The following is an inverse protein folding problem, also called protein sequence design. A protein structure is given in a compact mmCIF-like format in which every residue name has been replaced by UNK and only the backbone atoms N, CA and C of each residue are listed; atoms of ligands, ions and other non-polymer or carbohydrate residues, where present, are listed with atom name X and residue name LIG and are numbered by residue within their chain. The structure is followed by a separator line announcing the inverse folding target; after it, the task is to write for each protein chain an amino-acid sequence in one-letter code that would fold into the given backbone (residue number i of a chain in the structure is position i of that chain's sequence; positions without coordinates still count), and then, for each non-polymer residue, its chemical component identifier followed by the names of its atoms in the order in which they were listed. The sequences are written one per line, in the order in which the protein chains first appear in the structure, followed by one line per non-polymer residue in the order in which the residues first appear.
data_IF_217337280187
#
_entry.id   IF_217337280187
#
_cell.length_a   1.000
_cell.length_b   1.000
_cell.length_c   1.000
_cell.angle_alpha   90.00
_cell.angle_beta   90.00
_cell.angle_gamma   90.00
#
_symmetry.space_group_name_H-M   'P 1'
#
loop_
_entity.id
_entity.type
_entity.pdbx_description
1 polymer ?
#
# COMPACT_ATOMS: atom_id res chain seq x y z
N UNK A 1 1.79 -2.84 -4.68
CA UNK A 1 2.74 -2.71 -3.97
C UNK A 1 3.23 -0.89 -3.95
N UNK A 2 2.57 0.01 -4.02
CA UNK A 2 2.56 1.48 -3.67
C UNK A 2 3.06 1.39 -1.86
N UNK A 3 1.83 0.91 -1.68
CA UNK A 3 1.39 1.32 0.07
C UNK A 3 2.33 0.19 0.60
N UNK A 4 3.01 -0.89 0.30
CA UNK A 4 3.98 -1.61 1.05
C UNK A 4 5.46 -0.61 0.84
N UNK A 5 5.99 0.31 -0.24
CA UNK A 5 6.68 0.67 -0.42
C UNK A 5 6.70 2.04 1.01
N UNK A 6 5.51 2.72 1.62
CA UNK A 6 5.17 3.20 2.36
C UNK A 6 5.97 2.95 3.79
N UNK A 7 5.37 1.86 3.95
CA UNK A 7 5.84 0.78 5.59
C UNK A 7 7.27 0.40 5.39
N UNK A 8 8.31 1.00 4.61
CA UNK A 8 9.63 0.14 4.62
C UNK A 8 9.90 -1.64 4.05
N UNK A 9 8.28 -1.84 3.04
CA UNK A 9 8.02 -3.17 3.44
C UNK A 9 8.20 -3.84 1.85
N UNK A 10 7.76 -4.92 2.07
CA UNK A 10 7.39 -6.07 1.12
C UNK A 10 5.74 -5.85 0.62
N UNK A 11 5.35 -6.19 -0.59
CA UNK A 11 3.97 -6.42 -0.91
C UNK A 11 3.64 -6.86 -2.04
N UNK A 12 2.47 -8.49 -2.19
CA UNK A 12 2.28 -9.07 -3.07
C UNK A 12 1.01 -9.54 -2.98
N UNK A 13 0.06 -9.72 -4.16
CA UNK A 13 -0.86 -10.37 -5.01
C UNK A 13 -1.64 -10.12 -5.41
N UNK A 14 -2.39 -10.75 -5.57
CA UNK A 14 -3.54 -10.66 -7.09
C UNK A 14 -3.94 -9.10 -7.53
N UNK A 15 -4.85 -8.89 -8.62
CA UNK A 15 -5.55 -8.01 -8.86
C UNK A 15 -6.28 -7.18 -7.70
N UNK A 16 -7.10 -8.15 -6.86
CA UNK A 16 -7.84 -8.26 -6.25
C UNK A 16 -7.71 -8.05 -4.60
N UNK A 17 -6.44 -8.42 -4.80
CA UNK A 17 -6.13 -8.71 -3.33
C UNK A 17 -4.58 -8.46 -3.34
N UNK A 18 -4.06 -7.25 -2.24
CA UNK A 18 -2.59 -7.05 -2.03
C UNK A 18 -2.39 -7.20 -0.53
N UNK A 19 -1.41 -7.40 -0.43
CA UNK A 19 -0.78 -7.91 1.17
C UNK A 19 0.30 -6.88 1.20
N UNK A 20 0.95 -5.92 2.29
CA UNK A 20 1.56 -5.30 2.38
C UNK A 20 1.76 -5.26 3.75
N UNK A 21 3.12 -5.67 4.01
CA UNK A 21 4.14 -5.80 5.91
C UNK A 21 5.36 -5.00 5.82
N UNK A 22 5.57 -4.25 6.38
CA UNK A 22 6.42 -3.57 6.47
C UNK A 22 7.23 -3.33 7.90
N UNK A 23 8.75 -2.81 7.67
CA UNK A 23 9.49 -3.04 8.86
C UNK A 23 9.30 -1.66 9.47
N UNK A 24 8.12 -0.54 9.63
CA UNK A 24 7.91 0.37 10.07
C UNK A 24 6.12 0.43 10.35
N UNK A 25 5.63 -0.21 11.23
CA UNK A 25 4.42 -0.03 11.35
C UNK A 25 3.99 1.67 12.07
N UNK A 26 5.08 2.02 12.95
CA UNK A 26 4.09 3.58 12.44
C UNK A 26 3.63 4.02 11.76
N UNK A 27 4.05 3.99 10.08
CA UNK A 27 3.93 4.38 9.06
C UNK A 27 2.92 3.93 8.56
N UNK A 28 1.69 2.84 8.99
CA UNK A 28 0.34 2.77 8.39
C UNK A 28 -0.38 3.58 7.91
N UNK A 29 -0.54 4.49 8.61
CA UNK A 29 -1.58 5.83 9.13
C UNK A 29 -1.12 6.56 7.81
N UNK A 30 -0.45 6.81 7.77
CA UNK A 30 0.64 7.35 5.77
C UNK A 30 0.22 6.63 4.54
N UNK A 31 0.47 5.15 4.88
CA UNK A 31 -0.29 3.88 3.93
C UNK A 31 -1.77 3.80 3.74
N UNK A 32 -2.29 4.35 4.93
CA UNK A 32 -3.78 4.49 4.53
C UNK A 32 -3.88 5.07 3.74
N UNK A 33 -3.39 6.59 4.36
CA UNK A 33 -4.04 8.16 3.98
C UNK A 33 -3.77 7.73 2.04
N UNK A 34 -2.94 7.26 1.68
CA UNK A 34 -2.56 6.83 -0.10
C UNK A 34 -3.03 6.07 -0.68
N UNK A 35 -4.47 5.28 0.00
CA UNK A 35 -5.19 3.96 -0.80
C UNK A 35 -6.10 5.17 -1.70
N UNK A 36 -6.88 6.39 -1.39
CA UNK A 36 -7.52 7.11 -2.02
C UNK A 36 -6.61 7.66 -3.86
N UNK A 37 -5.65 8.16 -3.35
CA UNK A 37 -4.69 8.82 -4.82
C UNK A 37 -4.49 7.08 -5.41
N UNK A 38 -4.09 5.98 -4.64
CA UNK A 38 -3.68 4.77 -5.31
C UNK A 38 -5.02 4.11 -6.73
N UNK A 39 -6.40 4.02 -5.47
CA UNK A 39 -7.34 3.58 -6.10
C UNK A 39 -7.90 4.53 -7.36
N UNK A 40 -7.62 5.94 -7.27
CA UNK A 40 -7.97 6.82 -8.98
C UNK A 40 -6.88 5.94 -9.83
N UNK A 41 -5.99 5.57 -10.00
CA UNK A 41 -4.67 5.49 -10.44
C UNK A 41 -5.31 4.22 -11.39
N UNK A 42 -5.87 3.36 -10.92
CA UNK A 42 -6.19 2.18 -11.27
C UNK A 42 -7.59 2.08 -12.02
N UNK A 43 -8.44 3.60 -12.01
CA UNK A 43 -9.80 3.53 -12.44
C UNK A 43 -9.68 3.89 -13.82
N UNK A 44 -8.61 4.32 -14.16
CA UNK A 44 -8.31 4.73 -15.73
C UNK A 44 -7.60 3.65 -16.55
#
# INVERSE_FOLDING_TARGET
KAAAAIVGGGGGGRPNMAQAGGKNPEKIGEAIAKIPELVEGQLK
#
